data_IF_220309698056
#
_entry.id   IF_220309698056
#
_cell.length_a   1.000
_cell.length_b   1.000
_cell.length_c   1.000
_cell.angle_alpha   90.00
_cell.angle_beta   90.00
_cell.angle_gamma   90.00
#
_symmetry.space_group_name_H-M   'P 1'
#
loop_
_entity.id
_entity.type
_entity.pdbx_description
1 polymer ?
#
# COMPACT_ATOMS: atom_id res chain seq x y z
N UNK A 1 -4.24 10.29 26.05
CA UNK A 1 -4.90 10.05 25.67
C UNK A 1 -4.53 8.49 25.30
N UNK A 2 -5.28 7.24 26.13
CA UNK A 2 -4.92 5.98 25.49
C UNK A 2 -5.74 5.51 24.07
N UNK A 3 -4.81 5.09 23.30
CA UNK A 3 -5.35 4.62 22.14
C UNK A 3 -5.64 3.04 21.99
N UNK A 4 -6.42 2.23 22.19
CA UNK A 4 -7.33 0.74 21.27
C UNK A 4 -7.32 0.53 20.13
N UNK A 5 -7.03 1.17 19.06
CA UNK A 5 -7.11 0.99 17.90
C UNK A 5 -5.96 1.24 16.99
N UNK A 6 -5.27 0.81 16.44
CA UNK A 6 -4.15 1.11 15.54
C UNK A 6 -4.54 0.89 14.20
N UNK A 7 -4.56 2.16 13.03
CA UNK A 7 -4.79 1.64 11.40
C UNK A 7 -3.79 1.96 10.76
N UNK A 8 -3.17 0.75 10.05
CA UNK A 8 -2.00 0.97 9.13
C UNK A 8 -2.47 1.50 7.98
N UNK A 9 -1.56 2.44 7.06
CA UNK A 9 -2.00 2.23 5.68
C UNK A 9 -0.78 0.88 4.90
N UNK A 10 -0.72 0.50 3.80
CA UNK A 10 -0.03 -0.78 3.53
C UNK A 10 0.97 -0.71 2.78
N UNK A 11 1.12 0.20 1.63
CA UNK A 11 2.27 0.47 0.61
C UNK A 11 3.32 1.20 0.86
N UNK A 12 4.83 0.91 1.44
CA UNK A 12 5.48 2.18 2.39
C UNK A 12 5.22 2.44 3.54
N UNK A 13 4.35 1.30 4.47
CA UNK A 13 4.08 1.05 5.64
C UNK A 13 4.54 -0.31 5.96
N UNK A 14 3.47 -0.43 5.75
CA UNK A 14 3.94 -2.52 6.33
C UNK A 14 4.21 -3.20 5.57
N UNK A 15 4.03 -2.68 3.88
CA UNK A 15 4.51 -3.66 2.87
C UNK A 15 5.09 -2.83 1.93
N UNK A 16 6.50 -3.43 1.62
CA UNK A 16 7.78 -2.77 0.76
C UNK A 16 7.49 -3.68 -0.83
N UNK A 17 8.19 -2.73 -2.17
CA UNK A 17 8.09 -3.18 -3.26
C UNK A 17 9.29 -3.62 -3.78
N UNK A 18 9.68 -4.89 -4.19
CA UNK A 18 11.35 -5.71 -4.42
C UNK A 18 11.94 -5.07 -5.02
N UNK A 19 12.98 -6.03 -5.93
CA UNK A 19 13.80 -5.19 -6.78
C UNK A 19 12.75 -5.25 -8.17
N UNK A 20 12.58 -3.81 -8.58
CA UNK A 20 12.24 -3.63 -10.03
C UNK A 20 12.88 -4.68 -11.13
N UNK A 21 13.90 -4.41 -11.36
CA UNK A 21 15.14 -5.40 -12.13
C UNK A 21 14.51 -6.45 -12.32
N UNK A 22 14.78 -7.57 -11.31
CA UNK A 22 14.55 -8.23 -11.01
C UNK A 22 13.24 -9.26 -10.99
N UNK A 23 11.96 -7.82 -10.78
CA UNK A 23 10.90 -8.40 -11.43
C UNK A 23 10.95 -8.32 -12.93
N UNK A 24 11.17 -6.94 -13.16
CA UNK A 24 11.49 -6.98 -14.94
C UNK A 24 11.82 -8.21 -15.78
N UNK A 25 12.84 -8.82 -15.35
CA UNK A 25 13.87 -10.10 -15.74
C UNK A 25 12.80 -11.20 -16.29
N UNK A 26 11.52 -11.25 -14.87
CA UNK A 26 11.23 -12.55 -15.22
C UNK A 26 9.49 -12.80 -15.60
N UNK A 27 9.75 -11.26 -15.78
CA UNK A 27 8.03 -10.74 -16.67
C UNK A 27 8.26 -10.77 -17.80
N UNK A 28 10.05 -10.60 -18.17
CA UNK A 28 10.65 -10.30 -19.68
C UNK A 28 10.46 -12.08 -19.92
N UNK A 29 10.76 -12.68 -19.41
CA UNK A 29 10.56 -14.14 -19.61
C UNK A 29 9.37 -15.03 -19.81
N UNK A 30 8.73 -14.53 -19.10
CA UNK A 30 7.49 -14.97 -18.80
C UNK A 30 6.28 -14.39 -20.11
N UNK A 31 6.78 -13.13 -20.74
CA UNK A 31 6.48 -12.65 -21.65
C UNK A 31 6.73 -13.17 -23.38
N UNK A 32 7.64 -13.72 -22.95
CA UNK A 32 8.37 -14.19 -24.21
C UNK A 32 8.25 -12.97 -25.44
N UNK A 33 8.53 -12.04 -24.65
CA UNK A 33 8.97 -10.40 -25.63
C UNK A 33 10.55 -10.06 -25.45
N UNK A 34 10.89 -9.87 -27.31
CA UNK A 34 12.48 -9.22 -27.39
C UNK A 34 12.62 -8.37 -26.98
N UNK A 35 13.68 -7.57 -26.66
CA UNK A 35 14.26 -6.53 -26.10
C UNK A 35 13.40 -5.34 -26.08
N UNK A 36 13.43 -5.42 -24.30
CA UNK A 36 11.97 -3.81 -24.09
C UNK A 36 13.35 -2.72 -24.29
N UNK A 37 12.47 -1.49 -24.33
CA UNK A 37 13.70 -0.43 -23.96
C UNK A 37 14.77 -1.00 -22.93
N UNK A 38 15.97 0.00 -22.62
CA UNK A 38 16.89 0.07 -21.44
C UNK A 38 16.41 -0.68 -20.15
N UNK A 39 16.60 -1.55 -19.50
CA UNK A 39 15.81 -2.43 -18.15
C UNK A 39 15.84 -0.90 -17.02
N UNK A 40 16.73 -0.19 -17.35
CA UNK A 40 17.04 0.61 -16.25
C UNK A 40 15.53 1.45 -16.47
N UNK A 41 15.45 2.01 -17.60
CA UNK A 41 14.81 3.10 -17.95
C UNK A 41 12.73 2.51 -17.52
N UNK A 42 12.36 1.20 -18.30
CA UNK A 42 11.41 0.25 -17.49
C UNK A 42 11.53 0.35 -15.58
N UNK A 43 12.25 -0.03 -15.42
CA UNK A 43 12.45 -0.23 -13.92
C UNK A 43 12.14 1.39 -13.37
N UNK A 44 12.72 2.36 -14.07
CA UNK A 44 12.06 4.08 -13.60
C UNK A 44 10.82 4.00 -13.30
N UNK A 45 10.32 4.12 -15.04
CA UNK A 45 8.78 3.89 -15.08
C UNK A 45 7.72 2.96 -13.55
N UNK A 46 8.35 1.85 -13.72
CA UNK A 46 7.69 0.97 -12.61
C UNK A 46 7.93 1.41 -11.10
N UNK A 47 8.87 1.96 -11.32
CA UNK A 47 8.98 2.55 -9.35
C UNK A 47 7.83 3.59 -9.61
N UNK A 48 7.63 4.95 -10.04
CA UNK A 48 7.23 5.69 -10.24
C UNK A 48 6.01 5.89 -11.20
N UNK A 49 5.03 4.54 -11.40
CA UNK A 49 4.15 4.39 -12.10
C UNK A 49 2.72 5.05 -11.64
N UNK A 50 2.49 4.62 -10.38
CA UNK A 50 1.40 5.47 -9.53
C UNK A 50 1.33 7.09 -9.56
N UNK A 51 2.81 7.75 -9.32
CA UNK A 51 3.27 8.84 -9.07
C UNK A 51 2.74 9.40 -10.64
N UNK A 52 3.30 8.71 -11.63
CA UNK A 52 2.88 9.61 -12.99
C UNK A 52 1.19 9.12 -13.50
N UNK A 53 0.61 7.97 -13.18
CA UNK A 53 -0.98 7.80 -12.95
C UNK A 53 -1.13 8.78 -12.66
N UNK A 54 -1.09 9.91 -11.11
CA UNK A 54 -1.27 10.77 -10.23
C UNK A 54 -1.27 11.87 -11.52
N UNK A 55 0.09 12.25 -11.87
CA UNK A 55 -0.07 13.20 -12.62
C UNK A 55 -0.65 13.50 -13.75
N UNK A 56 -1.03 11.97 -14.43
CA UNK A 56 -2.40 12.32 -15.83
C UNK A 56 -3.57 11.95 -15.59
N UNK A 57 -3.77 11.45 -14.35
CA UNK A 57 -5.40 11.14 -13.68
C UNK A 57 -5.59 11.69 -12.32
N UNK A 58 -5.46 13.01 -12.06
CA UNK A 58 -5.92 13.65 -10.74
C UNK A 58 -7.09 12.88 -9.54
N UNK A 59 -7.76 12.19 -10.61
CA UNK A 59 -9.18 12.13 -9.25
C UNK A 59 -9.11 10.51 -8.96
N UNK A 60 -7.35 9.80 -9.07
CA UNK A 60 -6.98 8.39 -8.97
C UNK A 60 -8.05 7.84 -8.84
N UNK A 61 -9.15 7.49 -9.80
CA UNK A 61 -10.10 6.76 -9.55
C UNK A 61 -9.48 5.15 -10.33
N UNK A 62 -8.55 4.93 -10.48
CA UNK A 62 -8.19 3.22 -10.30
C UNK A 62 -8.24 2.62 -9.39
N UNK A 63 -7.94 3.52 -8.05
CA UNK A 63 -7.91 2.99 -6.83
C UNK A 63 -9.34 2.48 -6.37
N UNK A 64 -10.61 2.76 -7.14
CA UNK A 64 -12.09 2.68 -7.13
C UNK A 64 -12.68 1.24 -8.01
N UNK A 65 -11.55 1.10 -8.76
CA UNK A 65 -12.19 0.02 -9.94
C UNK A 65 -10.47 -0.49 -10.27
N UNK A 66 -10.99 -2.04 -10.22
CA UNK A 66 -9.87 -3.09 -10.47
C UNK A 66 -9.72 -3.24 -12.21
N UNK A 67 -10.26 -2.91 -12.86
CA UNK A 67 -10.27 -3.34 -14.35
C UNK A 67 -9.40 -1.40 -14.74
N UNK A 68 -9.59 -0.46 -14.14
CA UNK A 68 -9.15 1.22 -14.81
C UNK A 68 -8.03 0.95 -13.78
N UNK A 69 -7.28 0.13 -12.49
CA UNK A 69 -6.08 -0.08 -11.83
C UNK A 69 -5.25 -0.87 -13.20
N UNK A 70 -6.16 -1.65 -13.44
CA UNK A 70 -4.73 -2.88 -14.27
C UNK A 70 -4.74 -1.81 -16.06
N UNK A 71 -5.83 -1.24 -16.69
CA UNK A 71 -5.94 -0.45 -17.44
C UNK A 71 -4.68 1.00 -17.49
N UNK A 72 -4.62 1.73 -16.21
CA UNK A 72 -3.64 2.99 -16.09
C UNK A 72 -1.99 2.09 -15.79
N UNK A 73 -2.52 1.14 -15.00
CA UNK A 73 -0.57 0.73 -14.91
C UNK A 73 -0.52 0.07 -16.61
N UNK A 74 -1.08 -0.66 -17.28
CA UNK A 74 -0.58 -1.23 -18.65
C UNK A 74 -0.63 0.37 -19.56
N UNK A 75 -1.07 1.14 -19.14
CA UNK A 75 -1.35 1.97 -20.13
C UNK A 75 -0.28 3.28 -20.09
N UNK A 76 0.25 3.56 -18.50
CA UNK A 76 1.48 4.36 -18.43
C UNK A 76 2.43 3.29 -18.72
N UNK A 77 2.82 2.12 -18.70
CA UNK A 77 4.29 0.73 -19.43
C UNK A 77 3.74 1.28 -20.86
N UNK A 78 2.60 0.96 -21.46
CA UNK A 78 3.06 0.87 -22.89
C UNK A 78 3.72 2.36 -23.60
N UNK A 79 3.23 3.47 -23.28
CA UNK A 79 3.11 5.11 -23.34
C UNK A 79 4.10 5.25 -23.03
N UNK A 80 5.24 4.84 -22.13
CA UNK A 80 6.15 5.80 -21.50
C UNK A 80 7.20 4.61 -20.82
N UNK A 81 7.06 3.44 -21.19
CA UNK A 81 8.21 2.41 -20.74
C UNK A 81 8.25 1.32 -22.17
N UNK A 82 7.42 1.87 -23.45
CA UNK A 82 8.13 1.13 -24.74
C UNK A 82 7.30 -0.48 -24.47
N UNK A 83 6.49 -0.59 -23.43
CA UNK A 83 6.38 -2.44 -22.82
C UNK A 83 5.47 -2.43 -24.08
N UNK A 84 5.29 -3.79 -24.57
CA UNK A 84 4.11 -3.93 -25.54
C UNK A 84 2.89 -4.37 -24.42
N UNK A 85 1.59 -4.79 -24.71
CA UNK A 85 0.35 -5.03 -23.69
C UNK A 85 0.80 -6.40 -23.06
N UNK A 86 1.24 -7.72 -23.78
CA UNK A 86 1.57 -8.29 -23.25
C UNK A 86 2.60 -8.23 -21.94
N UNK A 87 3.40 -7.57 -22.36
CA UNK A 87 4.64 -7.44 -21.00
C UNK A 87 3.98 -6.93 -19.72
N UNK A 88 3.24 -5.72 -20.20
CA UNK A 88 2.18 -5.11 -19.06
C UNK A 88 1.48 -6.07 -18.33
N UNK A 89 0.95 -6.46 -19.13
CA UNK A 89 -0.15 -7.45 -18.44
C UNK A 89 0.70 -7.95 -17.87
N UNK A 90 1.46 -9.23 -17.88
CA UNK A 90 2.22 -9.68 -17.07
C UNK A 90 3.02 -9.17 -15.80
N UNK A 91 3.58 -7.51 -15.95
CA UNK A 91 3.77 -7.23 -15.26
C UNK A 91 2.74 -6.61 -14.06
N UNK A 92 1.71 -6.73 -14.16
CA UNK A 92 0.65 -6.45 -13.56
C UNK A 92 0.51 -7.43 -13.03
N UNK A 93 0.27 -8.86 -13.74
CA UNK A 93 0.15 -9.52 -12.71
C UNK A 93 0.45 -10.74 -11.46
N UNK A 94 2.01 -10.08 -11.64
CA UNK A 94 3.15 -10.37 -11.00
C UNK A 94 3.59 -9.48 -9.94
N UNK A 95 3.14 -8.28 -10.43
CA UNK A 95 3.46 -7.10 -9.32
C UNK A 95 2.92 -7.28 -7.32
N UNK A 96 1.83 -8.46 -7.34
CA UNK A 96 2.30 -8.67 -5.85
C UNK A 96 3.41 -9.74 -5.54
N UNK A 97 3.87 -10.15 -6.47
CA UNK A 97 5.15 -11.52 -5.95
C UNK A 97 6.15 -11.05 -5.56
N UNK A 98 6.52 -9.48 -6.02
CA UNK A 98 7.91 -8.68 -5.27
C UNK A 98 7.65 -7.93 -4.11
N UNK A 99 6.62 -8.40 -3.35
CA UNK A 99 5.94 -7.26 -2.02
C UNK A 99 6.85 -8.08 -1.06
N UNK A 100 6.94 -7.71 -0.47
CA UNK A 100 7.58 -7.66 1.13
C UNK A 100 7.13 -7.39 2.53
N UNK A 101 7.44 -7.74 3.83
CA UNK A 101 6.96 -6.99 4.95
C UNK A 101 8.16 -5.96 5.29
N UNK A 102 7.65 -4.89 5.29
CA UNK A 102 8.64 -3.89 5.58
C UNK A 102 9.32 -4.57 7.16
N UNK A 103 10.38 -4.16 7.54
CA UNK A 103 11.72 -4.40 8.34
C UNK A 103 10.71 -3.92 10.11
N UNK A 104 10.62 -5.00 10.51
CA UNK A 104 9.62 -4.32 11.65
C UNK A 104 8.05 -5.02 11.63
N UNK A 105 7.67 -4.81 10.05
CA UNK A 105 6.48 -4.95 10.55
C UNK A 105 5.62 -6.15 11.43
N UNK A 106 5.92 -7.19 10.96
CA UNK A 106 5.38 -8.27 11.56
C UNK A 106 5.65 -8.41 13.27
N UNK A 107 6.61 -7.76 13.57
CA UNK A 107 7.32 -7.74 15.47
C UNK A 107 6.49 -6.33 15.80
N UNK A 108 6.22 -5.58 15.20
CA UNK A 108 5.08 -4.32 15.37
C UNK A 108 3.90 -4.98 15.70
N UNK A 109 3.16 -5.43 14.70
CA UNK A 109 2.01 -6.21 14.99
C UNK A 109 1.60 -6.86 15.70
N UNK A 110 2.74 -8.05 16.23
CA UNK A 110 2.42 -8.85 17.15
C UNK A 110 2.64 -8.51 18.40
N UNK A 111 3.62 -7.23 18.76
CA UNK A 111 3.55 -6.34 20.33
C UNK A 111 2.39 -5.77 20.29
N UNK A 112 1.90 -5.15 19.38
CA UNK A 112 0.84 -4.56 19.46
C UNK A 112 -0.48 -5.71 19.68
N UNK A 113 -0.67 -6.34 19.38
CA UNK A 113 -1.80 -7.41 19.39
C UNK A 113 -1.04 -7.83 20.64
N UNK A 114 0.19 -8.10 21.76
CA UNK A 114 0.07 -8.71 22.53
C UNK A 114 -0.18 -7.16 23.42
N UNK A 115 -0.09 -6.30 23.37
CA UNK A 115 -0.39 -5.19 24.72
C UNK A 115 -1.94 -4.76 24.38
N UNK A 116 -2.72 -5.59 23.60
CA UNK A 116 -4.07 -5.56 23.58
C UNK A 116 -4.78 -4.60 22.56
N UNK A 117 -3.91 -4.02 21.54
CA UNK A 117 -4.41 -3.17 20.78
C UNK A 117 -5.05 -3.88 19.74
N UNK A 118 -6.79 -3.64 18.75
CA UNK A 118 -7.04 -3.59 17.80
C UNK A 118 -5.98 -2.93 16.77
N UNK A 119 -6.30 -3.97 16.07
CA UNK A 119 -4.85 -3.65 14.75
C UNK A 119 -5.43 -3.88 12.74
N UNK A 120 -5.68 -2.94 12.44
CA UNK A 120 -6.44 -2.89 10.97
C UNK A 120 -5.85 -2.58 9.98
N UNK A 121 -5.94 -2.55 8.64
CA UNK A 121 -5.12 -2.05 7.74
C UNK A 121 -6.30 -1.35 6.67
N UNK A 122 -5.64 0.08 6.29
CA UNK A 122 -6.66 0.84 5.24
C UNK A 122 -5.78 1.35 4.52
N UNK A 123 -6.21 1.03 3.55
CA UNK A 123 -5.35 0.94 1.80
C UNK A 123 -5.98 1.59 0.53
N UNK A 124 -5.54 2.75 0.16
CA UNK A 124 -5.92 3.13 -1.60
C UNK A 124 -5.41 2.29 -2.34
N UNK A 125 -6.43 0.99 -2.81
CA UNK A 125 -5.72 0.31 -3.73
C UNK A 125 -6.74 -0.22 -4.62
N UNK A 126 -6.74 -0.66 -5.90
CA UNK A 126 -7.08 -1.06 -6.89
C UNK A 126 -7.92 -2.78 -7.04
N UNK A 127 -6.88 -3.16 -6.08
CA UNK A 127 -6.43 -5.01 -5.88
C UNK A 127 -6.97 -5.38 -4.37
N UNK A 128 -7.58 -6.46 -4.53
CA UNK A 128 -7.53 -7.87 -2.94
C UNK A 128 -6.05 -8.15 -2.80
N UNK A 129 -5.81 -7.33 -1.43
CA UNK A 129 -4.40 -7.15 -0.89
C UNK A 129 -4.38 -8.60 -0.38
N UNK A 130 -5.37 -9.19 0.13
CA UNK A 130 -5.65 -10.56 1.28
C UNK A 130 -4.91 -11.42 1.01
N UNK A 131 -4.84 -11.99 0.16
CA UNK A 131 -4.18 -13.13 -0.89
C UNK A 131 -2.88 -13.14 -0.31
N UNK A 132 -2.22 -12.16 -1.31
CA UNK A 132 -0.29 -11.49 -0.57
C UNK A 132 -0.45 -11.31 0.75
N UNK A 133 -1.47 -10.70 1.47
CA UNK A 133 -0.66 -10.39 2.95
C UNK A 133 -0.95 -11.54 3.78
N UNK A 134 -2.00 -12.61 3.25
CA UNK A 134 -1.30 -14.17 3.51
C UNK A 134 -0.36 -14.69 3.44
N UNK A 135 0.23 -14.80 2.43
CA UNK A 135 1.24 -15.34 2.12
C UNK A 135 2.74 -14.67 2.77
N UNK A 136 2.92 -12.94 2.81
CA UNK A 136 3.54 -12.48 3.87
C UNK A 136 3.70 -12.43 5.46
N UNK A 137 2.64 -13.31 5.91
CA UNK A 137 1.80 -13.42 7.18
C UNK A 137 1.93 -12.02 8.30
N UNK A 138 1.34 -11.25 7.44
CA UNK A 138 0.34 -10.18 7.80
C UNK A 138 -0.74 -10.03 8.29
N UNK A 139 -1.53 -10.92 7.24
CA UNK A 139 -3.03 -10.54 7.16
C UNK A 139 -3.65 -11.56 8.63
N UNK A 140 -2.60 -12.64 9.41
CA UNK A 140 -3.38 -12.85 10.83
C UNK A 140 -2.83 -12.29 11.85
N UNK A 141 -2.37 -11.28 11.68
CA UNK A 141 -2.01 -10.22 12.55
C UNK A 141 -3.07 -8.96 12.49
N UNK A 142 -3.42 -8.78 11.67
CA UNK A 142 -5.16 -7.86 11.10
C UNK A 142 -6.14 -8.46 11.40
N UNK A 143 -7.16 -7.80 12.27
CA UNK A 143 -8.22 -7.98 12.80
C UNK A 143 -9.29 -7.17 12.10
N UNK A 144 -8.82 -5.98 11.05
CA UNK A 144 -9.70 -5.80 9.48
C UNK A 144 -8.81 -5.25 8.71
N UNK A 145 -8.97 -5.59 7.55
CA UNK A 145 -8.93 -5.28 6.20
C UNK A 145 -9.79 -4.14 5.37
N UNK A 146 -9.81 -2.86 5.01
CA UNK A 146 -10.69 -1.89 4.20
C UNK A 146 -9.65 -1.38 3.15
N UNK A 147 -10.31 -1.37 1.96
CA UNK A 147 -9.36 -1.14 0.53
C UNK A 147 -10.28 -0.40 -0.25
N UNK A 148 -10.05 0.77 -0.90
CA UNK A 148 -10.80 1.69 -1.50
C UNK A 148 -11.86 0.99 -2.65
N UNK A 149 -11.47 0.36 -3.31
CA UNK A 149 -11.94 -0.34 -4.48
C UNK A 149 -13.02 -1.37 -3.91
N UNK A 150 -13.34 -1.55 -2.96
CA UNK A 150 -14.16 -2.20 -1.65
C UNK A 150 -15.02 -1.36 -1.74
N UNK A 151 -14.82 -0.32 -1.08
CA UNK A 151 -15.77 0.52 -0.27
C UNK A 151 -16.40 2.19 -1.24
N UNK A 152 -16.05 1.97 -2.13
CA UNK A 152 -16.29 3.25 -3.56
C UNK A 152 -15.29 4.80 -2.81
N UNK A 153 -15.03 4.73 -1.44
CA UNK A 153 -13.82 5.69 -1.31
C UNK A 153 -12.81 5.42 -0.87
N UNK A 154 -11.63 6.23 -1.16
CA UNK A 154 -9.98 6.65 -0.74
C UNK A 154 -9.64 7.66 0.04
N UNK A 155 -8.78 7.45 0.91
CA UNK A 155 -7.91 8.60 1.48
C UNK A 155 -7.43 9.67 0.80
N UNK A 156 -7.98 11.23 1.23
CA UNK A 156 -7.82 11.51 2.31
C UNK A 156 -9.73 11.56 3.07
N UNK A 157 -10.41 11.32 1.79
CA UNK A 157 -11.60 11.15 2.94
C UNK A 157 -11.86 10.40 3.99
N UNK A 158 -12.94 11.46 4.81
CA UNK A 158 -12.79 11.34 6.31
C UNK A 158 -13.67 9.95 7.19
N UNK A 159 -14.68 9.99 5.54
CA UNK A 159 -15.67 8.84 5.81
C UNK A 159 -14.91 7.24 5.86
N UNK A 160 -13.43 7.03 4.93
CA UNK A 160 -13.12 5.65 4.71
C UNK A 160 -12.75 5.40 5.55
N UNK A 161 -11.39 6.76 6.71
CA UNK A 161 -10.78 6.71 8.44
C UNK A 161 -11.83 5.98 9.11
N UNK A 162 -12.87 7.01 9.09
CA UNK A 162 -14.45 6.58 9.96
C UNK A 162 -14.48 5.12 10.24
N UNK A 163 -15.18 4.76 8.90
CA UNK A 163 -15.40 3.04 8.02
C UNK A 163 -14.10 2.47 8.73
N UNK A 164 -13.27 2.51 8.60
CA UNK A 164 -12.01 1.84 9.13
C UNK A 164 -11.96 1.14 10.53
N UNK A 165 -11.83 2.33 11.00
CA UNK A 165 -12.37 2.37 12.49
C UNK A 165 -13.56 1.97 12.92
N UNK A 166 -15.18 1.82 12.68
CA UNK A 166 -15.91 1.02 12.96
C UNK A 166 -15.80 -0.80 12.84
N UNK A 167 -15.30 -0.82 11.22
CA UNK A 167 -15.43 -2.26 10.94
C UNK A 167 -13.90 -2.77 12.32
N UNK A 168 -12.90 -1.82 12.48
CA UNK A 168 -12.03 -2.79 13.85
C UNK A 168 -13.10 -2.67 14.69
N UNK A 169 -13.56 -2.19 15.45
CA UNK A 169 -14.59 -2.10 16.64
C UNK A 169 -14.05 -1.19 17.56
N UNK A 170 -13.21 0.02 17.24
CA UNK A 170 -13.07 0.73 18.04
C UNK A 170 -13.64 2.60 17.50
N UNK A 171 -13.49 3.19 18.87
CA UNK A 171 -13.88 4.78 18.18
C UNK A 171 -12.98 5.60 17.64
N UNK A 172 -13.36 6.22 16.34
CA UNK A 172 -12.23 7.09 16.00
C UNK A 172 -11.37 7.53 16.65
N UNK A 173 -11.32 8.29 17.34
CA UNK A 173 -10.81 8.99 18.81
C UNK A 173 -10.08 8.17 19.72
N UNK A 174 -10.26 6.68 19.91
CA UNK A 174 -9.31 5.99 20.34
C UNK A 174 -8.49 5.30 19.32
N UNK A 175 -8.52 5.16 18.30
CA UNK A 175 -7.98 4.77 16.99
C UNK A 175 -6.43 6.09 16.54
N UNK A 176 -5.44 5.94 15.90
CA UNK A 176 -4.18 6.22 15.75
C UNK A 176 -4.07 5.58 14.51
N UNK A 177 -3.87 6.64 13.19
CA UNK A 177 -3.72 6.39 11.90
C UNK A 177 -2.16 6.01 11.58
N UNK A 178 -1.64 5.12 11.26
CA UNK A 178 -0.27 5.08 10.88
C UNK A 178 0.00 5.12 9.75
N UNK A 179 0.74 6.25 8.78
CA UNK A 179 1.15 5.97 7.32
C UNK A 179 2.28 6.74 6.84
N UNK A 180 2.63 6.72 5.98
CA UNK A 180 3.81 7.32 5.22
C UNK A 180 3.57 9.11 3.97
N UNK A 181 2.48 8.84 3.77
CA UNK A 181 2.08 9.93 2.94
C UNK A 181 0.68 11.30 3.48
N UNK A 182 1.57 11.94 3.16
CA UNK A 182 1.19 13.36 4.35
C UNK A 182 -0.44 13.57 3.94
N UNK A 183 -0.54 13.83 2.46
CA UNK A 183 -1.91 14.54 2.35
C UNK A 183 -2.75 13.17 1.94
N UNK A 184 -2.45 11.97 1.93
CA UNK A 184 -3.61 10.74 2.25
C UNK A 184 -4.00 10.44 3.25
N UNK A 185 -2.71 10.00 4.17
CA UNK A 185 -2.45 9.45 5.54
C UNK A 185 -2.69 10.52 6.59
N UNK A 186 -2.52 12.05 6.63
CA UNK A 186 -2.85 12.76 7.39
C UNK A 186 -4.22 13.15 7.13
N UNK A 187 -4.88 12.81 6.21
CA UNK A 187 -6.35 12.75 6.48
C UNK A 187 -7.18 12.26 7.28
N UNK A 188 -6.56 11.34 8.27
CA UNK A 188 -6.85 10.46 9.51
C UNK A 188 -7.64 11.55 10.60
N UNK A 189 -7.02 12.88 10.42
CA UNK A 189 -6.55 13.58 11.69
C UNK A 189 -8.86 14.22 11.72
N UNK A 190 -9.36 14.77 10.24
CA UNK A 190 -10.27 14.99 9.87
C UNK A 190 -11.83 13.70 10.20
N UNK A 191 -11.48 12.43 10.45
CA UNK A 191 -12.08 11.68 11.12
C UNK A 191 -11.88 11.88 12.60
N UNK A 192 -10.97 12.48 13.42
CA UNK A 192 -11.20 12.49 15.02
C UNK A 192 -9.96 11.08 15.61
N UNK A 193 -9.16 10.82 14.09
CA UNK A 193 -8.10 10.11 14.39
C UNK A 193 -6.54 10.65 14.39
N UNK A 194 -5.90 10.96 15.45
CA UNK A 194 -4.47 10.83 15.38
C UNK A 194 -3.96 10.41 14.55
N UNK A 195 -2.59 10.96 13.60
CA UNK A 195 -1.52 10.57 12.32
C UNK A 195 -0.41 10.50 12.89
N UNK A 196 -0.12 9.51 12.55
CA UNK A 196 1.67 8.96 12.91
C UNK A 196 2.29 9.32 11.45
N UNK A 197 2.84 10.11 10.83
CA UNK A 197 3.88 9.45 9.61
C UNK A 197 4.69 9.44 10.31
N UNK A 198 5.17 8.36 9.45
CA UNK A 198 6.67 7.45 9.36
C UNK A 198 7.30 7.81 8.36
N UNK A 199 8.59 8.33 8.48
CA UNK A 199 9.44 8.54 6.90
C UNK A 199 10.13 7.38 6.47
N UNK A 200 10.59 7.48 5.24
CA UNK A 200 11.02 6.65 4.35
C UNK A 200 12.05 7.11 3.49
N UNK A 201 13.28 6.42 4.38
CA UNK A 201 14.68 6.47 4.45
C UNK A 201 15.02 5.35 3.18
N UNK A 202 15.90 5.90 2.17
CA UNK A 202 16.20 4.56 1.08
C UNK A 202 15.53 3.55 1.16
N UNK A 203 13.98 3.61 0.93
CA UNK A 203 12.92 2.66 0.22
C UNK A 203 12.70 2.32 1.67
N UNK A 204 13.02 2.79 3.15
CA UNK A 204 12.51 1.63 4.31
C UNK A 204 11.43 2.36 4.87
N UNK A 205 10.69 1.98 5.12
CA UNK A 205 10.04 2.94 6.35
C UNK A 205 10.37 2.63 7.64
N UNK A 206 10.48 3.41 8.67
CA UNK A 206 10.99 3.79 9.86
C UNK A 206 9.76 4.02 10.90
N UNK A 207 9.42 1.82 10.99
CA UNK A 207 8.58 1.73 11.88
C UNK A 207 8.47 1.85 12.94
N UNK A 208 10.42 1.53 13.42
CA UNK A 208 10.81 2.13 14.76
C UNK A 208 10.11 3.06 15.53
N UNK A 209 10.13 4.18 14.39
CA UNK A 209 9.43 5.72 15.33
C UNK A 209 7.57 5.13 15.52
N UNK A 210 7.05 4.79 14.97
CA UNK A 210 5.53 4.12 15.10
C UNK A 210 5.58 3.17 16.76
N UNK A 211 6.55 2.15 16.29
CA UNK A 211 6.89 1.08 17.88
C UNK A 211 7.06 2.08 18.94
N UNK A 212 8.28 3.09 18.99
CA UNK A 212 8.57 3.82 20.19
C UNK A 212 7.18 4.65 20.67
N UNK A 213 6.42 5.04 20.09
CA UNK A 213 5.17 6.00 20.40
C UNK A 213 3.83 5.32 20.66
N UNK A 214 3.75 3.81 20.33
CA UNK A 214 3.00 3.28 20.77
C UNK A 214 3.13 2.10 21.69
N UNK A 215 3.93 1.45 21.88
CA UNK A 215 4.56 -0.06 22.30
C UNK A 215 5.51 0.78 23.81
N UNK A 216 5.93 2.03 23.76
CA UNK A 216 6.76 1.95 24.54
C UNK A 216 8.25 1.14 24.26
N UNK A 217 9.31 1.99 24.25
CA UNK A 217 10.52 1.02 24.44
C UNK A 217 11.04 0.35 25.70
#
# INVERSE_FOLDING_TARGET
>A
MAFTGVLFDCFRTLVMVGSFQGWLGRAVEASGDGPVMQEEDVAEVLRTVWARAADRYPDARWDLDPHLHREVFEGILTSEAGCTRRLAGVLYDTMPDQWRPAPGAVELLQSLRAGGYRVGLLSNTGIDLRPRLADLGLLALLDTVVLSFEEGMVKPDPRIFGLAAERLGVPAGACVFVGDTPNTDGGAVHAGMPSVLIPVVGGVPQLNIAAGLLVGS
#
